data_IF_674942895620
#
_entry.id   IF_674942895620
#
_cell.length_a   1.000
_cell.length_b   1.000
_cell.length_c   1.000
_cell.angle_alpha   90.00
_cell.angle_beta   90.00
_cell.angle_gamma   90.00
#
_symmetry.space_group_name_H-M   'P 1'
#
loop_
_entity.id
_entity.type
_entity.pdbx_description
1 polymer ?
#
# COMPACT_ATOMS: atom_id res chain seq x y z
N UNK A 1 1.60 -12.22 5.87
CA UNK A 1 0.61 -12.30 6.60
C UNK A 1 -0.27 -13.88 6.41
N UNK A 2 -0.07 -14.84 7.92
CA UNK A 2 -0.75 -16.39 7.73
C UNK A 2 -2.40 -15.67 7.15
N UNK A 3 -2.63 -16.82 5.78
CA UNK A 3 -4.51 -16.29 6.12
C UNK A 3 -5.49 -16.36 6.61
N UNK A 4 -5.47 -16.22 8.09
CA UNK A 4 -6.16 -16.57 8.96
C UNK A 4 -5.97 -14.77 9.65
N UNK A 5 -5.47 -14.31 9.81
CA UNK A 5 -5.19 -12.95 10.25
C UNK A 5 -5.98 -11.61 9.43
N UNK A 6 -5.91 -11.85 7.63
CA UNK A 6 -7.19 -11.27 6.88
C UNK A 6 -8.21 -11.01 7.21
N UNK A 7 -8.90 -11.97 7.83
CA UNK A 7 -10.61 -11.97 7.96
C UNK A 7 -11.14 -11.76 9.41
N UNK A 8 -10.21 -10.93 10.28
CA UNK A 8 -9.96 -9.95 11.34
C UNK A 8 -10.73 -8.64 11.13
N UNK A 9 -11.44 -8.11 11.92
CA UNK A 9 -11.95 -6.54 12.01
C UNK A 9 -10.39 -5.63 11.71
N UNK A 10 -9.43 -5.83 12.40
CA UNK A 10 -7.85 -5.31 12.55
C UNK A 10 -7.32 -5.41 11.16
N UNK A 11 -7.38 -7.18 10.37
CA UNK A 11 -7.20 -6.98 9.25
C UNK A 11 -7.20 -6.57 7.96
N UNK A 12 -8.72 -5.89 7.82
CA UNK A 12 -9.70 -5.52 6.87
C UNK A 12 -9.54 -3.57 7.47
N UNK A 13 -9.19 -3.06 8.44
CA UNK A 13 -9.45 -1.95 8.63
C UNK A 13 -7.68 -1.32 8.37
N UNK A 14 -6.78 -2.45 8.48
CA UNK A 14 -5.28 -2.42 8.04
C UNK A 14 -5.14 -2.33 6.47
N UNK A 15 -5.34 -3.23 5.74
CA UNK A 15 -5.59 -3.41 4.40
C UNK A 15 -6.13 -2.18 3.33
N UNK A 16 -7.31 -1.87 3.88
CA UNK A 16 -8.51 -0.50 3.62
C UNK A 16 -6.91 0.66 3.58
N UNK A 17 -6.88 0.45 4.66
CA UNK A 17 -5.91 2.22 5.06
C UNK A 17 -4.50 2.27 4.10
N UNK A 18 -4.02 0.73 3.61
CA UNK A 18 -3.10 0.41 3.06
C UNK A 18 -3.06 1.24 1.62
N UNK A 19 -4.27 0.69 1.53
CA UNK A 19 -4.82 0.87 -0.54
C UNK A 19 -5.22 1.98 -0.72
N UNK A 20 -5.47 3.21 0.53
CA UNK A 20 -5.76 3.90 0.68
C UNK A 20 -4.54 5.03 1.18
N UNK A 21 -3.58 4.52 1.54
CA UNK A 21 -2.08 5.19 1.88
C UNK A 21 -1.56 5.21 0.17
N UNK A 22 -1.11 3.69 -0.67
CA UNK A 22 -0.51 3.76 -1.72
C UNK A 22 -1.25 4.59 -2.88
N UNK A 23 -3.23 4.54 -3.18
CA UNK A 23 -3.51 5.76 -3.42
C UNK A 23 -3.18 7.13 -3.51
N UNK A 24 -3.08 7.84 -2.14
CA UNK A 24 -2.70 9.07 -2.02
C UNK A 24 -0.99 9.33 -2.43
N UNK A 25 -0.72 8.11 -2.30
CA UNK A 25 1.07 8.54 -3.26
C UNK A 25 0.90 8.82 -4.41
N UNK A 26 0.24 8.48 -5.64
CA UNK A 26 -0.14 8.34 -7.02
C UNK A 26 -0.87 9.99 -6.72
N UNK A 27 -1.63 11.03 -5.68
CA UNK A 27 -2.08 12.22 -5.74
C UNK A 27 -1.02 13.16 -5.55
N UNK A 28 -0.18 12.28 -4.69
CA UNK A 28 0.97 13.10 -4.53
C UNK A 28 2.03 13.49 -4.85
N UNK A 29 2.29 12.49 -6.41
CA UNK A 29 3.21 12.88 -7.11
C UNK A 29 2.57 13.74 -8.31
N UNK A 30 0.79 13.70 -8.40
CA UNK A 30 0.09 14.99 -9.18
C UNK A 30 0.27 16.21 -8.31
N UNK A 31 1.00 16.16 -7.22
CA UNK A 31 1.26 17.15 -6.73
C UNK A 31 2.50 17.86 -6.78
N UNK A 32 3.64 17.07 -6.56
CA UNK A 32 5.17 17.56 -6.92
C UNK A 32 5.22 18.49 -7.83
N UNK A 33 5.03 18.63 -8.75
CA UNK A 33 5.40 19.28 -10.27
C UNK A 33 4.77 20.87 -9.76
N UNK A 34 3.58 20.82 -8.78
CA UNK A 34 2.98 22.27 -8.94
C UNK A 34 4.07 22.64 -7.65
N UNK A 35 4.39 22.41 -6.50
CA UNK A 35 5.44 21.85 -5.54
C UNK A 35 6.48 22.89 -5.95
N UNK A 36 7.35 22.33 -7.15
CA UNK A 36 8.63 22.79 -7.68
C UNK A 36 8.62 24.18 -8.53
N UNK A 37 7.81 24.39 -8.82
CA UNK A 37 7.48 25.64 -9.35
C UNK A 37 7.93 27.20 -8.83
N UNK A 38 9.20 27.32 -8.86
CA UNK A 38 9.69 28.69 -8.60
C UNK A 38 9.83 29.56 -9.70
N UNK A 39 8.97 30.75 -9.73
CA UNK A 39 9.00 32.27 -10.24
C UNK A 39 8.22 32.79 -9.76
N UNK A 40 8.28 33.55 -8.61
CA UNK A 40 7.47 34.77 -8.24
C UNK A 40 6.54 34.56 -7.55
N UNK A 41 5.66 35.39 -7.04
CA UNK A 41 4.40 35.16 -5.91
C UNK A 41 2.79 35.02 -7.33
N UNK A 42 3.30 35.71 -8.72
CA UNK A 42 2.42 36.37 -9.35
C UNK A 42 2.34 35.14 -10.50
N UNK A 43 3.99 35.06 -11.09
CA UNK A 43 3.31 34.12 -12.24
C UNK A 43 3.80 32.51 -12.03
N UNK A 44 3.95 31.94 -10.33
CA UNK A 44 4.22 30.84 -9.74
C UNK A 44 2.74 30.68 -9.64
N UNK A 45 1.84 31.57 -9.42
CA UNK A 45 0.33 31.57 -9.13
C UNK A 45 -0.28 31.07 -10.39
N UNK A 46 -0.20 31.63 -11.82
CA UNK A 46 -0.39 31.11 -13.02
C UNK A 46 0.40 29.81 -13.38
N UNK A 47 1.70 29.57 -12.92
CA UNK A 47 2.24 28.14 -13.39
C UNK A 47 1.47 27.11 -12.72
N UNK A 48 1.13 27.48 -11.32
CA UNK A 48 0.49 26.49 -10.28
C UNK A 48 -0.89 25.96 -11.17
N UNK A 49 -2.13 27.30 -11.21
CA UNK A 49 -3.40 27.01 -11.63
C UNK A 49 -3.40 26.48 -13.13
N UNK A 50 -2.17 26.83 -14.28
CA UNK A 50 -1.84 25.88 -15.30
C UNK A 50 -1.46 24.58 -15.17
N UNK A 51 -0.83 24.53 -14.07
CA UNK A 51 -0.48 22.63 -13.61
C UNK A 51 -1.63 21.98 -13.14
N UNK A 52 -2.51 22.75 -12.58
CA UNK A 52 -3.55 21.96 -11.72
C UNK A 52 -4.48 21.49 -13.03
N UNK A 53 -4.60 22.97 -13.87
CA UNK A 53 -6.13 22.73 -14.85
C UNK A 53 -5.05 21.55 -15.73
N UNK A 54 -3.64 21.18 -15.98
CA UNK A 54 -3.51 20.10 -16.73
C UNK A 54 -3.77 18.82 -15.90
N UNK A 55 -3.37 18.71 -15.13
CA UNK A 55 -3.45 17.71 -14.38
C UNK A 55 -5.25 17.21 -14.35
N UNK A 56 -6.46 17.82 -13.85
CA UNK A 56 -7.50 17.69 -13.92
C UNK A 56 -7.91 16.95 -15.58
N UNK A 57 -7.48 18.20 -15.85
CA UNK A 57 -7.88 17.63 -17.65
C UNK A 57 -6.98 16.39 -18.14
N UNK A 58 -5.96 16.23 -17.68
CA UNK A 58 -5.55 14.91 -17.70
C UNK A 58 -6.22 13.86 -16.78
N UNK A 59 -6.36 13.47 -15.89
CA UNK A 59 -7.10 12.78 -15.03
C UNK A 59 -8.54 12.76 -15.60
N UNK A 60 -9.31 13.58 -15.82
CA UNK A 60 -10.40 13.14 -16.52
C UNK A 60 -10.52 12.70 -18.16
N UNK A 61 -10.01 12.92 -18.70
CA UNK A 61 -9.59 12.04 -19.94
C UNK A 61 -8.81 10.60 -19.83
N UNK A 62 -7.94 10.54 -18.67
CA UNK A 62 -7.86 8.90 -18.74
C UNK A 62 -9.48 8.57 -17.69
N UNK A 63 -9.82 8.69 -17.08
CA UNK A 63 -11.46 8.40 -16.67
C UNK A 63 -12.33 7.83 -17.70
N UNK A 64 -12.37 9.31 -18.61
CA UNK A 64 -13.48 8.69 -19.81
C UNK A 64 -12.26 7.59 -20.89
N UNK A 65 -11.30 7.54 -21.12
CA UNK A 65 -10.26 6.92 -22.12
C UNK A 65 -9.91 5.22 -21.03
N UNK A 66 -10.78 5.29 -19.94
CA UNK A 66 -10.52 4.10 -19.10
C UNK A 66 -11.87 3.11 -19.20
N UNK A 67 -12.89 3.90 -19.67
CA UNK A 67 -14.23 3.24 -19.77
C UNK A 67 -14.41 2.73 -21.14
N UNK A 68 -13.60 3.50 -22.45
CA UNK A 68 -13.84 3.32 -23.74
C UNK A 68 -13.00 2.39 -24.60
N UNK A 69 -11.43 2.83 -24.19
CA UNK A 69 -10.07 2.45 -24.90
C UNK A 69 -9.43 1.48 -24.12
N UNK A 70 -9.83 1.56 -22.95
CA UNK A 70 -8.98 0.08 -22.18
C UNK A 70 -9.44 -1.23 -21.95
N UNK A 71 -10.36 -1.24 -22.09
CA UNK A 71 -11.38 -2.34 -22.05
C UNK A 71 -11.14 -2.94 -23.81
N UNK A 72 -11.28 -1.93 -24.92
CA UNK A 72 -11.41 -2.17 -26.01
C UNK A 72 -9.63 -3.01 -26.55
N UNK A 73 -9.00 -1.91 -26.08
CA UNK A 73 -7.53 -2.49 -26.31
C UNK A 73 -7.42 -4.07 -25.94
N UNK A 74 -7.40 -3.98 -24.63
CA UNK A 74 -7.34 -4.78 -23.43
C UNK A 74 -8.23 -6.52 -24.25
N UNK A 75 -9.30 -5.99 -24.55
CA UNK A 75 -10.11 -6.92 -25.36
C UNK A 75 -10.07 -7.59 -26.94
N UNK A 76 -9.38 -6.57 -27.53
CA UNK A 76 -8.79 -6.47 -29.03
C UNK A 76 -7.31 -7.42 -29.29
N UNK A 77 -6.52 -7.19 -27.76
CA UNK A 77 -5.85 -7.53 -27.66
C UNK A 77 -5.38 -9.44 -27.44
N UNK A 78 -6.13 -9.49 -26.83
CA UNK A 78 -6.89 -11.28 -25.97
C UNK A 78 -7.16 -11.67 -27.10
N UNK A 79 -8.38 -11.28 -28.09
CA UNK A 79 -8.33 -11.64 -29.39
C UNK A 79 -7.67 -12.25 -30.86
N UNK A 80 -6.02 -11.27 -30.72
CA UNK A 80 -5.29 -11.24 -30.92
C UNK A 80 -4.46 -12.01 -30.76
N UNK A 81 -4.31 -12.41 -29.37
CA UNK A 81 -3.49 -13.23 -28.55
C UNK A 81 -3.97 -14.94 -28.14
N UNK A 82 -5.00 -15.09 -29.46
CA UNK A 82 -4.96 -16.25 -28.92
C UNK A 82 -4.04 -17.86 -28.38
N UNK A 83 -2.78 -17.09 -29.10
CA UNK A 83 -1.49 -18.02 -28.69
C UNK A 83 -0.82 -18.10 -28.40
N UNK A 84 -0.23 -16.63 -27.82
CA UNK A 84 1.09 -16.85 -26.73
C UNK A 84 0.31 -15.30 -25.66
N UNK A 85 0.93 -16.14 -24.24
CA UNK A 85 0.61 -15.01 -23.60
C UNK A 85 1.59 -13.59 -23.69
N UNK A 86 2.76 -13.93 -24.11
CA UNK A 86 3.85 -13.22 -23.89
C UNK A 86 3.37 -11.90 -24.77
N UNK A 87 2.45 -12.08 -25.76
CA UNK A 87 1.99 -11.10 -26.86
C UNK A 87 1.32 -9.74 -25.68
N UNK A 88 0.12 -10.52 -24.94
CA UNK A 88 -0.34 -9.77 -24.11
C UNK A 88 0.48 -9.32 -23.02
N UNK A 89 1.36 -9.78 -22.42
CA UNK A 89 2.08 -9.46 -21.31
C UNK A 89 2.96 -8.13 -21.87
N UNK A 90 3.37 -7.82 -23.05
CA UNK A 90 4.27 -7.17 -23.81
C UNK A 90 3.61 -6.00 -23.88
N UNK A 91 2.31 -5.86 -24.66
CA UNK A 91 1.24 -4.77 -24.86
C UNK A 91 0.53 -4.41 -23.38
N UNK A 92 0.49 -4.99 -22.60
CA UNK A 92 -0.08 -4.37 -21.63
C UNK A 92 1.49 -3.31 -20.64
N UNK A 93 2.65 -3.76 -20.64
CA UNK A 93 3.15 -3.13 -20.27
C UNK A 93 3.82 -1.75 -21.49
N UNK A 94 3.65 -2.28 -22.69
CA UNK A 94 3.60 -0.64 -23.94
C UNK A 94 2.52 0.25 -23.11
N UNK A 95 1.00 -0.51 -23.21
CA UNK A 95 0.50 0.49 -22.48
C UNK A 95 0.31 1.39 -21.08
N UNK A 96 1.00 0.91 -20.19
CA UNK A 96 1.37 1.72 -19.40
C UNK A 96 2.83 2.64 -19.65
N UNK A 97 4.12 2.00 -20.07
CA UNK A 97 4.53 2.80 -20.95
C UNK A 97 4.58 3.86 -21.82
N UNK A 98 3.17 3.99 -22.60
CA UNK A 98 2.55 5.58 -23.32
C UNK A 98 1.90 5.89 -22.58
N UNK A 99 1.03 5.36 -21.59
CA UNK A 99 0.21 6.24 -20.83
C UNK A 99 1.37 7.23 -20.06
N UNK A 100 2.34 6.53 -19.45
CA UNK A 100 3.78 7.30 -18.32
C UNK A 100 4.02 8.24 -19.34
N UNK A 101 4.68 7.71 -20.75
CA UNK A 101 5.19 8.85 -22.03
C UNK A 101 4.32 10.77 -21.81
N UNK A 102 2.90 9.89 -22.04
CA UNK A 102 2.29 10.80 -22.46
C UNK A 102 1.84 11.61 -21.04
N UNK A 103 1.94 11.59 -19.49
CA UNK A 103 1.94 12.08 -18.60
C UNK A 103 2.93 12.85 -18.54
N UNK A 104 4.80 12.32 -19.17
CA UNK A 104 5.45 13.43 -19.04
C UNK A 104 5.64 14.30 -20.15
N UNK A 105 4.96 13.99 -21.44
CA UNK A 105 4.99 15.31 -22.29
C UNK A 105 4.10 16.23 -21.79
N UNK A 106 2.95 15.91 -20.80
CA UNK A 106 1.96 17.13 -20.60
C UNK A 106 2.90 17.72 -19.03
N UNK A 107 4.05 17.50 -19.49
CA UNK A 107 4.68 18.36 -17.74
C UNK A 107 4.36 18.19 -16.52
N UNK A 108 3.53 16.64 -16.35
CA UNK A 108 2.97 16.13 -14.69
C UNK A 108 4.60 15.05 -14.34
N UNK A 109 4.23 13.60 -14.38
CA UNK A 109 5.09 13.03 -14.30
C UNK A 109 5.20 11.55 -14.74
N UNK A 110 6.25 10.98 -14.53
CA UNK A 110 6.25 9.62 -15.25
C UNK A 110 5.41 8.24 -14.41
N UNK A 111 5.54 8.70 -13.07
CA UNK A 111 4.98 8.01 -12.33
C UNK A 111 3.48 8.28 -12.25
N UNK A 112 3.01 9.59 -12.11
CA UNK A 112 1.37 9.75 -11.80
C UNK A 112 0.67 9.16 -13.42
N UNK A 113 1.07 9.14 -14.60
CA UNK A 113 1.26 8.34 -15.71
C UNK A 113 0.98 6.85 -15.59
N UNK A 114 2.42 6.22 -14.96
CA UNK A 114 2.70 4.83 -14.96
C UNK A 114 1.16 4.20 -13.52
N UNK A 115 1.46 5.19 -12.69
CA UNK A 115 0.16 4.89 -11.56
C UNK A 115 -1.40 5.19 -12.02
N UNK A 116 -1.84 5.92 -13.03
CA UNK A 116 -3.13 6.11 -13.93
C UNK A 116 -3.05 4.74 -14.29
N UNK A 117 -2.53 4.59 -15.29
CA UNK A 117 -2.83 3.31 -16.67
C UNK A 117 -2.99 1.81 -15.36
N UNK A 118 -2.17 2.19 -14.30
CA UNK A 118 -2.14 0.85 -13.26
C UNK A 118 -3.61 0.54 -12.90
N UNK A 119 -4.10 1.95 -12.46
CA UNK A 119 -5.47 2.05 -11.93
C UNK A 119 -6.79 1.76 -12.86
N UNK A 120 -6.69 2.10 -14.21
CA UNK A 120 -7.25 2.25 -15.35
C UNK A 120 -7.51 0.89 -15.52
N UNK A 121 -6.27 -0.19 -16.16
CA UNK A 121 -6.32 -1.64 -15.85
C UNK A 121 -6.98 -2.18 -14.92
N UNK A 122 -6.81 -1.63 -13.57
CA UNK A 122 -7.35 -2.40 -12.37
C UNK A 122 -8.87 -2.35 -12.19
N UNK A 123 -9.55 -1.59 -12.92
CA UNK A 123 -11.15 -1.12 -12.87
C UNK A 123 -11.21 -2.24 -13.92
N UNK A 124 -11.14 -2.74 -15.13
CA UNK A 124 -11.59 -3.44 -15.76
C UNK A 124 -11.69 -4.93 -15.60
N UNK A 125 -12.67 -5.24 -16.25
CA UNK A 125 -12.92 -7.06 -16.16
C UNK A 125 -11.36 -7.95 -15.95
N UNK A 126 -10.81 -7.73 -17.00
CA UNK A 126 -9.63 -8.71 -16.67
C UNK A 126 -8.59 -8.30 -16.00
N UNK A 127 -8.44 -7.55 -15.01
CA UNK A 127 -7.66 -7.36 -13.92
C UNK A 127 -6.61 -7.61 -13.15
N UNK A 128 -7.25 -9.22 -13.17
CA UNK A 128 -6.80 -10.31 -12.14
C UNK A 128 -5.77 -10.99 -13.31
N UNK A 129 -6.42 -11.24 -14.26
CA UNK A 129 -5.48 -11.88 -15.84
C UNK A 129 -4.68 -10.79 -15.85
N UNK A 130 -4.79 -9.56 -16.25
CA UNK A 130 -3.42 -8.78 -16.27
C UNK A 130 -2.40 -8.63 -15.16
N UNK A 131 -2.82 -8.70 -13.98
CA UNK A 131 -1.86 -8.87 -12.77
C UNK A 131 -0.80 -10.13 -13.05
N UNK A 132 -1.67 -10.85 -12.92
CA UNK A 132 -1.07 -12.45 -12.88
C UNK A 132 0.39 -12.62 -13.81
N UNK A 133 -0.45 -11.91 -15.37
CA UNK A 133 0.51 -11.44 -16.08
C UNK A 133 1.77 -10.80 -16.22
N UNK A 134 1.58 -9.77 -15.66
CA UNK A 134 2.56 -8.38 -15.21
C UNK A 134 3.28 -8.97 -14.07
N UNK A 135 2.94 -9.62 -12.84
CA UNK A 135 3.49 -10.56 -12.03
C UNK A 135 4.95 -10.28 -12.20
N UNK A 136 5.35 -11.23 -12.70
CA UNK A 136 6.81 -11.66 -13.24
C UNK A 136 7.56 -10.23 -13.50
N UNK A 137 7.24 -9.71 -14.28
CA UNK A 137 8.05 -8.78 -14.87
C UNK A 137 7.95 -7.29 -13.56
N UNK A 138 7.23 -7.54 -12.93
CA UNK A 138 6.95 -6.25 -11.69
C UNK A 138 7.56 -6.72 -10.79
N UNK A 139 8.14 -8.12 -10.13
CA UNK A 139 8.82 -9.01 -9.79
C UNK A 139 10.12 -8.31 -9.40
N UNK A 140 10.60 -8.32 -11.38
CA UNK A 140 12.36 -8.26 -11.67
C UNK A 140 12.29 -6.73 -11.35
N UNK A 141 11.62 -5.85 -11.96
CA UNK A 141 11.53 -4.29 -12.02
C UNK A 141 11.74 -3.92 -10.40
N UNK A 142 11.22 -4.29 -9.50
CA UNK A 142 11.21 -4.23 -8.09
C UNK A 142 12.61 -5.07 -7.64
N UNK A 143 13.09 -5.94 -8.18
CA UNK A 143 14.54 -6.19 -7.30
C UNK A 143 15.45 -5.34 -8.31
N UNK A 144 15.22 -5.01 -9.36
CA UNK A 144 16.03 -4.15 -10.06
C UNK A 144 15.93 -2.71 -9.13
N UNK A 145 14.56 -2.31 -9.26
CA UNK A 145 14.32 -0.58 -7.96
C UNK A 145 15.25 -0.80 -6.58
N UNK A 146 15.16 -1.75 -6.08
CA UNK A 146 15.52 -2.18 -4.60
C UNK A 146 17.29 -2.11 -4.66
N UNK A 147 17.87 -2.72 -5.84
CA UNK A 147 19.13 -3.08 -6.20
C UNK A 147 19.61 -1.73 -6.38
N UNK A 148 19.36 -0.85 -7.25
CA UNK A 148 19.52 0.84 -8.04
C UNK A 148 19.18 1.42 -6.40
N UNK A 149 18.53 1.10 -5.73
CA UNK A 149 18.48 2.24 -4.06
C UNK A 149 19.88 1.65 -3.95
N UNK A 150 20.07 0.31 -3.35
CA UNK A 150 20.93 -0.36 -2.57
C UNK A 150 22.45 0.35 -2.99
N UNK A 151 22.80 0.73 -4.16
CA UNK A 151 23.71 1.49 -5.32
C UNK A 151 23.56 3.12 -4.93
N UNK A 152 22.57 3.36 -4.42
CA UNK A 152 22.48 4.98 -4.49
C UNK A 152 23.05 5.04 -2.88
N UNK A 153 22.74 4.55 -2.05
CA UNK A 153 23.21 4.43 -0.73
C UNK A 153 24.48 4.88 -0.49
N UNK A 154 25.09 5.84 0.56
CA UNK A 154 26.50 5.96 0.44
C UNK A 154 26.61 5.15 1.73
N UNK A 155 27.13 4.07 1.61
CA UNK A 155 27.19 3.44 3.19
C UNK A 155 28.44 4.29 4.44
N UNK A 156 29.34 5.13 3.62
CA UNK A 156 30.24 6.10 4.38
C UNK A 156 29.31 7.15 5.21
N UNK A 157 28.19 7.64 4.30
CA UNK A 157 27.58 8.29 5.06
C UNK A 157 26.42 7.66 6.19
N UNK A 158 26.13 7.13 5.89
CA UNK A 158 25.23 6.10 6.84
C UNK A 158 26.05 5.93 7.97
N UNK A 159 27.38 5.50 8.22
CA UNK A 159 28.15 5.28 9.79
C UNK A 159 27.83 6.65 10.29
N UNK A 160 28.67 7.63 9.11
CA UNK A 160 28.61 8.40 10.28
C UNK A 160 27.74 9.50 10.61
N UNK A 161 26.63 8.65 10.28
CA UNK A 161 25.19 9.45 10.92
C UNK A 161 24.21 8.67 11.50
N UNK A 162 24.66 7.67 11.92
CA UNK A 162 23.65 6.44 12.67
C UNK A 162 23.18 6.74 13.28
N UNK A 163 23.78 7.24 14.46
CA UNK A 163 22.61 8.24 15.56
C UNK A 163 21.46 8.92 15.11
N UNK A 164 21.41 9.68 14.30
CA UNK A 164 20.75 10.53 13.27
C UNK A 164 19.39 9.50 12.69
N UNK A 165 20.22 8.65 11.86
CA UNK A 165 19.03 7.69 11.22
C UNK A 165 18.62 6.85 11.93
N UNK A 166 19.03 6.25 12.86
CA UNK A 166 18.27 5.13 14.07
C UNK A 166 17.39 6.27 15.06
N UNK A 167 17.45 7.29 15.44
CA UNK A 167 16.30 8.45 15.82
C UNK A 167 15.32 8.77 15.17
N UNK A 168 15.61 8.74 13.79
CA UNK A 168 14.70 8.99 12.75
C UNK A 168 13.74 7.88 12.76
N UNK A 169 14.09 6.84 12.07
CA UNK A 169 13.78 5.34 12.26
C UNK A 169 12.41 5.20 13.87
N UNK A 170 13.32 5.40 14.42
CA UNK A 170 12.77 5.42 15.97
C UNK A 170 11.16 6.19 15.59
N UNK A 171 11.66 7.59 15.55
CA UNK A 171 10.44 8.89 15.64
C UNK A 171 9.68 8.61 14.83
N UNK A 172 9.89 8.11 13.89
CA UNK A 172 8.79 7.76 12.58
C UNK A 172 7.80 6.51 12.76
N UNK A 173 8.41 5.86 13.49
CA UNK A 173 7.24 3.95 14.11
C UNK A 173 6.96 4.72 15.17
N UNK A 174 7.22 5.90 16.05
CA UNK A 174 6.43 6.40 17.18
C UNK A 174 5.45 6.77 17.07
N UNK A 175 5.57 8.19 15.68
CA UNK A 175 4.62 8.93 15.73
C UNK A 175 3.63 8.19 14.41
N UNK A 176 4.33 7.50 13.94
CA UNK A 176 3.14 6.78 12.83
C UNK A 176 2.07 5.84 13.37
N UNK A 177 2.85 5.23 14.24
CA UNK A 177 2.26 4.14 15.39
C UNK A 177 1.42 4.70 16.44
N UNK A 178 1.34 6.02 16.71
CA UNK A 178 0.42 6.75 17.75
C UNK A 178 -0.61 7.70 17.05
N UNK A 179 0.03 8.10 15.78
CA UNK A 179 -1.19 8.32 14.57
C UNK A 179 -2.39 7.66 14.25
N UNK A 180 -1.98 6.28 14.09
CA UNK A 180 -2.57 5.55 13.64
C UNK A 180 -3.72 5.26 14.65
N UNK A 181 -3.13 4.53 15.57
CA UNK A 181 -3.57 4.26 16.77
C UNK A 181 -4.60 5.05 17.33
N UNK A 182 -4.27 6.42 17.30
CA UNK A 182 -5.07 7.34 17.70
C UNK A 182 -6.82 7.53 16.66
N UNK A 183 -6.44 7.56 15.61
CA UNK A 183 -7.17 7.42 14.04
C UNK A 183 -8.59 6.57 14.36
N UNK A 184 -7.24 5.26 14.61
CA UNK A 184 -8.29 3.99 14.87
C UNK A 184 -8.99 3.94 15.73
N UNK A 185 -8.58 4.79 16.96
CA UNK A 185 -9.25 4.52 18.18
C UNK A 185 -10.57 5.79 18.11
N UNK A 186 -10.68 6.65 17.48
CA UNK A 186 -11.48 7.70 16.98
C UNK A 186 -12.56 7.21 15.93
N UNK A 187 -12.33 6.15 15.58
CA UNK A 187 -13.65 4.82 15.15
C UNK A 187 -14.11 4.25 15.88
N UNK A 188 -13.97 4.27 16.94
CA UNK A 188 -14.90 3.49 17.63
C UNK A 188 -14.05 1.79 18.30
N UNK A 189 -12.91 1.65 18.07
CA UNK A 189 -11.89 0.42 17.68
C UNK A 189 -11.46 -0.07 18.58
N UNK A 190 -11.58 -1.37 19.50
CA UNK A 190 -10.67 -0.86 21.04
C UNK A 190 -9.44 -0.98 20.82
N UNK A 191 -8.30 -0.58 22.37
CA UNK A 191 -7.33 -0.06 21.85
C UNK A 191 -6.27 -1.17 21.60
N UNK A 192 -6.47 -2.66 22.31
CA UNK A 192 -5.65 -3.61 21.29
C UNK A 192 -5.54 -3.67 19.86
N UNK A 193 -7.20 -3.51 19.43
CA UNK A 193 -6.83 -3.52 17.55
C UNK A 193 -6.46 -2.23 17.22
N UNK A 194 -6.45 -0.88 18.01
CA UNK A 194 -5.97 0.73 17.55
C UNK A 194 -3.95 0.10 17.45
N UNK A 195 -3.57 -0.06 18.54
CA UNK A 195 -2.30 -0.42 18.63
C UNK A 195 -1.34 -1.93 17.94
N UNK A 196 -2.58 -2.54 17.65
CA UNK A 196 -2.13 -3.98 16.64
C UNK A 196 -2.17 -2.80 15.11
N UNK A 197 -3.12 -1.80 14.43
CA UNK A 197 -3.33 -1.50 13.49
C UNK A 197 -2.23 -0.61 13.33
N UNK A 198 -1.93 0.15 13.93
CA UNK A 198 -0.97 1.46 14.14
C UNK A 198 0.38 1.01 14.23
N UNK A 199 1.34 -0.31 14.94
CA UNK A 199 2.34 -0.87 14.75
C UNK A 199 2.61 -1.56 13.39
N UNK A 200 1.01 -2.37 12.31
CA UNK A 200 1.14 -2.88 11.32
C UNK A 200 1.31 -1.76 10.34
N UNK A 201 1.28 -0.73 10.42
CA UNK A 201 1.34 0.78 9.43
C UNK A 201 2.24 1.40 9.98
N UNK A 202 3.53 1.13 10.78
CA UNK A 202 4.36 2.12 11.16
C UNK A 202 5.54 1.97 10.30
N UNK A 203 5.65 1.23 9.17
CA UNK A 203 6.69 0.99 8.38
C UNK A 203 6.63 2.25 6.94
N UNK A 204 7.36 2.42 6.53
CA UNK A 204 7.41 3.95 5.30
C UNK A 204 7.50 2.52 4.02
N UNK A 205 6.82 2.75 3.59
CA UNK A 205 6.38 1.83 2.16
C UNK A 205 7.64 2.09 1.36
N UNK A 206 7.83 1.62 0.28
CA UNK A 206 8.75 1.42 -0.86
C UNK A 206 8.85 2.37 -1.88
N UNK A 207 7.45 2.94 -2.14
CA UNK A 207 6.76 3.92 -2.84
C UNK A 207 7.85 5.62 -2.30
N UNK A 208 7.79 5.38 -1.00
CA UNK A 208 8.59 6.93 -0.56
C UNK A 208 9.74 7.03 -1.42
N UNK A 209 10.58 6.07 -1.64
CA UNK A 209 11.77 6.30 -2.40
C UNK A 209 11.58 6.79 -3.77
N UNK A 210 10.39 6.33 -4.57
CA UNK A 210 10.09 6.87 -6.03
C UNK A 210 9.94 8.36 -5.84
N UNK A 211 9.24 9.00 -4.35
CA UNK A 211 8.72 10.00 -4.38
C UNK A 211 9.75 11.03 -4.20
N UNK A 212 10.42 10.61 -2.71
CA UNK A 212 11.98 11.29 -2.55
C UNK A 212 12.86 11.61 -3.81
N UNK A 213 13.19 10.60 -4.57
CA UNK A 213 13.76 10.59 -5.71
C UNK A 213 13.53 11.80 -7.15
N UNK A 214 11.91 11.85 -7.19
CA UNK A 214 11.29 12.76 -7.89
C UNK A 214 11.57 13.83 -7.16
N UNK A 215 11.14 13.96 -6.06
CA UNK A 215 11.60 15.64 -5.29
C UNK A 215 12.93 15.91 -5.57
N UNK A 216 13.76 15.39 -5.20
CA UNK A 216 15.19 15.50 -5.10
C UNK A 216 15.59 16.50 -6.89
N UNK A 217 14.78 15.22 -7.82
CA UNK A 217 15.13 15.85 -9.41
C UNK A 217 14.42 17.11 -9.58
N UNK A 218 13.27 17.36 -8.81
CA UNK A 218 12.27 18.96 -8.49
C UNK A 218 13.05 19.76 -8.18
N UNK A 219 14.20 19.45 -7.18
CA UNK A 219 15.12 20.75 -6.40
C UNK A 219 14.36 20.98 -4.79
N UNK A 220 13.31 20.35 -4.49
CA UNK A 220 12.45 20.16 -3.73
C UNK A 220 13.17 20.03 -2.36
N UNK A 221 13.97 19.13 -2.47
CA UNK A 221 15.23 18.89 -1.38
C UNK A 221 16.62 18.87 -1.03
N UNK A 222 17.05 18.99 0.09
CA UNK A 222 18.26 19.26 -0.18
C UNK A 222 19.33 17.96 -0.20
N UNK A 223 20.66 17.94 -1.09
CA UNK A 223 21.10 16.72 -1.46
C UNK A 223 21.38 16.05 0.46
N UNK A 224 21.83 16.68 1.18
CA UNK A 224 21.74 16.22 2.78
C UNK A 224 20.91 15.75 3.21
N UNK A 225 19.73 15.95 3.05
CA UNK A 225 18.12 15.74 3.33
C UNK A 225 17.39 14.23 2.46
N UNK A 226 17.83 14.04 1.10
CA UNK A 226 17.62 13.19 0.86
C UNK A 226 18.49 11.89 0.58
N UNK A 227 19.29 12.07 1.06
CA UNK A 227 20.60 11.20 1.89
C UNK A 227 20.08 10.68 2.65
N UNK A 228 19.46 11.10 3.64
CA UNK A 228 18.91 11.17 5.39
C UNK A 228 17.58 10.24 5.21
N UNK A 229 16.98 10.66 4.22
CA UNK A 229 15.61 10.39 3.72
C UNK A 229 15.64 9.11 3.26
N UNK A 230 16.57 8.64 2.52
CA UNK A 230 16.83 7.23 1.84
C UNK A 230 17.31 6.51 2.96
N UNK A 231 18.34 6.83 3.63
CA UNK A 231 18.77 5.84 4.38
C UNK A 231 17.79 5.56 5.65
N UNK A 232 17.20 6.62 6.08
CA UNK A 232 16.13 6.28 7.11
C UNK A 232 14.86 5.20 6.37
N UNK A 233 14.51 5.37 5.34
CA UNK A 233 13.53 4.76 4.72
C UNK A 233 14.47 3.32 3.96
N UNK A 234 15.31 2.97 3.91
CA UNK A 234 15.67 1.86 3.69
C UNK A 234 15.98 0.90 5.14
N UNK A 235 16.50 1.64 6.13
CA UNK A 235 16.83 1.00 7.62
C UNK A 235 15.26 0.96 7.76
N UNK A 236 14.31 2.22 7.73
CA UNK A 236 12.47 1.04 8.22
C UNK A 236 12.39 0.03 7.67
N UNK A 237 11.96 -0.10 6.39
CA UNK A 237 12.48 -1.53 5.67
C UNK A 237 12.86 -2.65 6.00
N UNK A 238 13.83 -2.60 6.74
CA UNK A 238 14.79 -3.62 7.19
C UNK A 238 14.48 -3.81 8.77
N UNK A 239 14.08 -3.20 9.29
CA UNK A 239 13.80 -2.97 10.81
C UNK A 239 12.66 -3.42 10.80
N UNK A 240 11.31 -3.56 9.75
CA UNK A 240 10.05 -3.58 9.76
C UNK A 240 9.73 -5.47 10.14
N UNK A 241 10.57 -6.37 9.73
CA UNK A 241 10.29 -7.84 10.18
C UNK A 241 10.68 -8.26 11.61
N UNK A 242 11.77 -6.95 12.15
CA UNK A 242 12.01 -7.54 13.38
C UNK A 242 10.45 -6.49 14.09
N UNK A 243 10.05 -5.56 13.63
CA UNK A 243 9.05 -4.64 14.08
C UNK A 243 7.84 -5.62 14.48
N UNK A 244 7.05 -6.78 13.22
CA UNK A 244 6.37 -7.94 13.51
C UNK A 244 6.43 -8.95 14.81
N UNK A 245 7.82 -9.39 14.88
CA UNK A 245 8.16 -9.75 15.58
C UNK A 245 7.75 -9.20 17.17
N UNK A 246 8.58 -7.67 16.95
CA UNK A 246 8.09 -7.29 18.55
C UNK A 246 6.36 -7.12 18.74
N UNK A 247 5.41 -7.05 18.04
CA UNK A 247 4.15 -7.07 18.26
C UNK A 247 3.21 -7.73 19.10
N UNK A 248 3.83 -9.35 19.47
CA UNK A 248 3.28 -10.01 20.49
C UNK A 248 3.76 -9.63 21.40
N UNK A 249 5.03 -9.21 22.00
CA UNK A 249 5.53 -8.78 23.49
C UNK A 249 5.30 -7.37 23.47
N UNK A 250 4.41 -6.62 22.84
CA UNK A 250 4.38 -5.55 23.07
C UNK A 250 2.57 -5.39 23.35
N UNK A 251 2.30 -6.50 23.10
CA UNK A 251 0.43 -7.07 23.63
C UNK A 251 0.44 -7.33 24.41
N UNK A 252 1.43 -8.41 25.14
CA UNK A 252 1.90 -9.10 25.97
C UNK A 252 2.12 -8.10 27.49
N UNK A 253 2.77 -6.91 26.92
CA UNK A 253 3.24 -6.01 27.70
C UNK A 253 1.73 -5.20 28.10
N UNK A 254 1.13 -5.06 27.09
CA UNK A 254 -0.15 -4.37 27.27
C UNK A 254 -0.58 -4.66 28.11
N UNK A 255 -0.92 -5.86 27.87
CA UNK A 255 -2.30 -6.78 28.62
C UNK A 255 -1.64 -6.99 30.56
N UNK A 256 -0.10 -6.29 30.83
CA UNK A 256 0.58 -6.71 31.94
C UNK A 256 0.20 -5.50 32.17
N UNK A 257 0.49 -4.17 31.78
CA UNK A 257 -0.16 -2.95 31.85
C UNK A 257 -1.20 -2.84 32.47
N UNK A 258 -2.55 -3.37 32.52
CA UNK A 258 -3.83 -3.48 32.42
C UNK A 258 -4.60 -2.31 31.49
N UNK A 259 -3.43 -2.16 30.31
CA UNK A 259 -4.15 -1.56 29.41
C UNK A 259 -5.30 -2.03 28.29
N UNK A 260 -5.19 -3.41 28.32
CA UNK A 260 -5.85 -4.10 28.16
C UNK A 260 -6.94 -5.07 28.69
N UNK A 261 -8.53 -4.94 28.64
CA UNK A 261 -9.00 -6.14 29.90
C UNK A 261 -8.50 -7.71 29.20
N UNK A 262 -8.22 -8.45 30.12
CA UNK A 262 -7.97 -9.70 29.89
C UNK A 262 -9.34 -10.46 29.05
N UNK A 263 -9.04 -10.58 27.79
CA UNK A 263 -9.76 -11.10 27.16
C UNK A 263 -10.33 -12.70 27.92
N UNK A 264 -11.30 -12.73 28.28
CA UNK A 264 -12.30 -13.80 29.08
C UNK A 264 -12.19 -14.65 27.68
N UNK A 265 -11.50 -16.14 27.53
CA UNK A 265 -11.59 -16.92 26.48
C UNK A 265 -12.78 -17.20 26.20
N UNK A 266 -13.06 -16.67 25.24
CA UNK A 266 -14.71 -16.77 24.70
C UNK A 266 -15.35 -18.00 25.26
N UNK A 267 -16.29 -17.94 25.61
CA UNK A 267 -17.67 -18.91 26.13
C UNK A 267 -18.40 -19.06 24.95
N UNK A 268 -17.97 -18.52 23.92
CA UNK A 268 -18.48 -18.77 22.52
C UNK A 268 -17.91 -19.88 21.81
N UNK A 269 -17.08 -20.96 22.31
CA UNK A 269 -16.31 -22.11 22.47
C UNK A 269 -17.06 -23.01 22.86
N UNK A 270 -17.50 -23.01 24.27
CA UNK A 270 -18.48 -23.82 25.13
C UNK A 270 -19.93 -24.20 24.47
N UNK A 271 -20.61 -22.77 24.81
CA UNK A 271 -22.27 -22.70 23.83
C UNK A 271 -22.31 -23.27 22.62
N UNK A 272 -21.29 -23.04 21.84
CA UNK A 272 -21.07 -23.87 20.80
C UNK A 272 -21.50 -25.70 20.39
N UNK A 273 -20.62 -25.96 21.62
CA UNK A 273 -20.12 -27.03 21.43
C UNK A 273 -21.40 -27.56 22.32
N UNK A 274 -22.05 -26.93 23.70
CA UNK A 274 -23.26 -28.04 24.26
C UNK A 274 -24.63 -27.67 23.46
N UNK A 275 -24.89 -26.81 22.17
CA UNK A 275 -25.65 -26.50 21.65
C UNK A 275 -25.48 -27.85 20.33
N UNK A 276 -24.16 -28.21 20.23
CA UNK A 276 -23.97 -29.18 19.30
C UNK A 276 -24.33 -30.50 19.80
N UNK A 277 -23.50 -30.55 20.97
CA UNK A 277 -24.18 -31.83 21.95
C UNK A 277 -25.21 -32.38 22.21
N UNK A 278 -26.27 -30.86 22.52
CA UNK A 278 -27.93 -31.29 22.44
C UNK A 278 -28.30 -31.85 20.92
N UNK A 279 -28.18 -30.94 20.40
CA UNK A 279 -28.46 -31.13 18.73
C UNK A 279 -28.26 -32.99 18.45
N UNK A 280 -27.03 -33.72 18.66
CA UNK A 280 -26.90 -34.80 18.13
C UNK A 280 -27.00 -35.71 19.38
N UNK A 281 -27.48 -35.32 20.48
CA UNK A 281 -28.51 -36.33 21.13
C UNK A 281 -29.89 -36.77 20.88
N UNK A 282 -30.51 -35.60 20.90
CA UNK A 282 -31.80 -35.45 20.13
C UNK A 282 -32.12 -35.92 18.69
N UNK A 283 -30.93 -35.99 17.86
CA UNK A 283 -30.98 -36.87 16.48
C UNK A 283 -30.92 -38.34 17.11
N UNK A 284 -30.17 -38.61 17.71
CA UNK A 284 -30.02 -40.13 17.83
C UNK A 284 -30.97 -40.86 18.93
N UNK A 285 -31.58 -40.04 19.80
CA UNK A 285 -32.88 -40.43 20.22
C UNK A 285 -34.38 -40.72 19.42
N UNK A 286 -33.96 -39.97 18.49
CA UNK A 286 -34.99 -39.83 17.36
C UNK A 286 -35.02 -41.07 16.06
N UNK A 287 -33.69 -41.26 15.68
CA UNK A 287 -33.63 -42.43 15.20
C UNK A 287 -33.49 -43.96 15.83
N UNK A 288 -32.82 -43.58 17.17
CA UNK A 288 -33.40 -45.27 18.22
C UNK A 288 -34.71 -45.59 18.01
N UNK A 289 -35.63 -44.47 18.35
CA UNK A 289 -37.33 -44.88 18.89
C UNK A 289 -37.50 -45.24 17.45
N UNK A 290 -37.28 -44.86 16.35
CA UNK A 290 -37.92 -45.54 14.90
C UNK A 290 -37.93 -47.15 14.37
N UNK A 291 -36.81 -47.49 15.84
CA UNK A 291 -36.33 -48.89 15.07
C UNK A 291 -37.10 -50.11 16.12
N UNK A 292 -37.41 -49.50 17.17
CA UNK A 292 -38.39 -50.81 17.87
C UNK A 292 -39.57 -50.49 17.87
N UNK A 293 -40.52 -50.20 16.91
CA UNK A 293 -41.77 -50.37 16.31
C UNK A 293 -42.08 -50.87 14.83
#
# INVERSE_FOLDING_TARGET
>A
MERNSVNTLYGQVTIGTLILQDCTVGLLFALLPILGGTSGALQGMFSMAKLLVVLVIFLTILSVLCHTCVPWFLRLMIGLSSQTNELYQLASVAFCLLVAWCSDKLGLSLELGSFAAGVMISTTDLAQHTLEQVEPIRNFFAALFLASIGMLIHVHFLWNHIDILVAAVILVIVIKTIVVSAVVKGFGYTNKAAILVGMSLAQIGEFAFVLLSRASNLHLIEGKVYMLLLGTTALSLVTTPLLFKLIPAVVHLGVLLRWFSPEIPNEIGLKGDILRADSSKRISVLIQGSRDS
#
